data_IF_516793194593
#
_entry.id   IF_516793194593
#
_cell.length_a   1.000
_cell.length_b   1.000
_cell.length_c   1.000
_cell.angle_alpha   90.00
_cell.angle_beta   90.00
_cell.angle_gamma   90.00
#
_symmetry.space_group_name_H-M   'P 1'
#
loop_
_entity.id
_entity.type
_entity.pdbx_description
1 polymer ?
#
# COMPACT_ATOMS: atom_id res chain seq x y z
N UNK A 1 -28.83 -37.41 59.32
CA UNK A 1 -29.27 -36.96 58.47
C UNK A 1 -28.06 -35.88 58.08
N UNK A 2 -27.00 -36.02 57.65
CA UNK A 2 -26.38 -34.67 57.45
C UNK A 2 -26.15 -34.11 56.74
N UNK A 3 -26.79 -33.10 56.60
CA UNK A 3 -26.85 -31.40 55.44
C UNK A 3 -25.63 -31.08 55.09
N UNK A 4 -25.11 -31.60 53.62
CA UNK A 4 -23.84 -31.51 52.92
C UNK A 4 -24.18 -29.59 52.45
N UNK A 5 -23.40 -28.80 53.16
CA UNK A 5 -22.97 -27.71 52.63
C UNK A 5 -22.51 -27.14 51.04
N UNK A 6 -23.58 -26.07 50.42
CA UNK A 6 -22.77 -26.09 49.24
C UNK A 6 -21.81 -25.14 48.40
N UNK A 7 -21.20 -26.27 48.07
CA UNK A 7 -19.89 -25.83 47.44
C UNK A 7 -20.03 -24.35 47.10
N UNK A 8 -18.74 -23.36 47.58
CA UNK A 8 -18.45 -22.16 46.77
C UNK A 8 -18.42 -21.74 45.90
N UNK A 9 -18.84 -21.11 45.00
CA UNK A 9 -18.57 -20.53 43.28
C UNK A 9 -17.41 -19.98 43.52
N UNK A 10 -16.32 -20.37 43.24
CA UNK A 10 -14.77 -19.78 43.03
C UNK A 10 -15.65 -18.52 41.61
N UNK A 11 -14.97 -17.25 41.84
CA UNK A 11 -14.85 -16.00 40.87
C UNK A 11 -14.17 -16.42 40.02
N UNK A 12 -14.83 -16.86 38.71
CA UNK A 12 -13.62 -16.72 37.36
C UNK A 12 -12.40 -15.50 37.55
N UNK A 13 -11.69 -15.49 37.62
CA UNK A 13 -10.38 -14.35 37.74
C UNK A 13 -10.98 -13.90 35.86
N UNK A 14 -10.77 -12.75 35.67
CA UNK A 14 -10.58 -12.10 34.06
C UNK A 14 -9.49 -12.13 34.02
N UNK A 15 -9.20 -13.22 33.07
CA UNK A 15 -7.84 -13.20 32.38
C UNK A 15 -7.60 -11.88 31.35
N UNK A 16 -6.23 -11.57 31.91
CA UNK A 16 -5.53 -10.88 31.89
C UNK A 16 -5.73 -10.67 30.20
N UNK A 17 -6.08 -9.82 29.52
CA UNK A 17 -6.42 -9.19 28.07
C UNK A 17 -4.37 -9.69 27.26
N UNK A 18 -4.37 -10.84 27.37
CA UNK A 18 -2.97 -11.25 26.57
C UNK A 18 -2.93 -10.51 25.06
N UNK A 19 -1.96 -9.51 24.85
CA UNK A 19 -1.59 -8.64 23.94
C UNK A 19 -1.92 -9.44 22.66
N UNK A 20 -3.68 -9.41 21.87
CA UNK A 20 -3.62 -10.59 21.33
C UNK A 20 -3.57 -10.36 19.63
N UNK A 21 -2.94 -9.29 19.61
CA UNK A 21 -1.64 -9.18 18.12
C UNK A 21 -0.75 -9.67 17.89
N UNK A 22 -0.73 -9.82 16.35
CA UNK A 22 0.74 -10.93 15.75
C UNK A 22 1.58 -9.61 16.38
N UNK A 23 2.56 -10.31 16.50
CA UNK A 23 4.17 -9.40 17.17
C UNK A 23 5.07 -8.96 15.44
N UNK A 24 5.05 -7.86 15.45
CA UNK A 24 5.46 -6.87 14.65
C UNK A 24 6.91 -7.02 14.72
N UNK A 25 7.71 -7.47 13.84
CA UNK A 25 9.34 -7.42 13.77
C UNK A 25 9.99 -5.65 13.58
N UNK A 26 10.51 -5.21 13.94
CA UNK A 26 11.61 -4.11 13.85
C UNK A 26 11.71 -3.99 12.86
N UNK A 27 12.45 -4.79 11.59
CA UNK A 27 12.61 -4.65 9.96
C UNK A 27 11.46 -4.11 9.28
N UNK A 28 10.04 -4.62 9.35
CA UNK A 28 8.67 -4.81 9.12
C UNK A 28 7.88 -3.65 9.75
N UNK A 29 8.19 -3.20 11.10
CA UNK A 29 7.76 -1.88 11.28
C UNK A 29 8.28 -0.68 10.67
N UNK A 30 9.47 -0.78 10.39
CA UNK A 30 10.56 0.41 9.89
C UNK A 30 9.83 0.41 8.19
N UNK A 31 9.88 -0.26 7.65
CA UNK A 31 9.49 -0.76 6.50
C UNK A 31 7.68 0.05 5.95
N UNK A 32 6.97 -0.25 6.88
CA UNK A 32 5.79 -0.18 6.60
C UNK A 32 5.27 1.26 7.01
N UNK A 33 6.53 1.87 8.31
CA UNK A 33 6.41 3.71 8.44
C UNK A 33 6.92 4.10 6.86
N UNK A 34 8.06 3.56 6.13
CA UNK A 34 9.00 4.14 4.87
C UNK A 34 7.99 4.52 3.89
N UNK A 35 7.28 3.36 3.70
CA UNK A 35 6.28 2.88 2.41
C UNK A 35 5.30 3.77 2.38
N UNK A 36 4.74 4.04 4.01
CA UNK A 36 3.50 5.15 4.16
C UNK A 36 4.28 6.59 4.32
N UNK A 37 5.09 6.80 4.80
CA UNK A 37 5.74 8.14 4.24
C UNK A 37 5.81 8.83 2.78
N UNK A 38 6.49 7.79 2.12
CA UNK A 38 6.78 7.91 0.76
C UNK A 38 5.51 8.00 -0.11
N UNK A 39 4.56 6.88 -0.13
CA UNK A 39 2.94 7.03 -0.36
C UNK A 39 2.05 8.04 0.24
N UNK A 40 1.91 8.80 1.26
CA UNK A 40 1.65 9.92 1.52
C UNK A 40 2.42 11.00 0.57
N UNK A 41 3.18 11.18 0.85
CA UNK A 41 4.37 12.28 0.16
C UNK A 41 3.70 12.60 -1.26
N UNK A 42 4.15 11.40 -2.10
CA UNK A 42 3.46 10.93 -3.43
C UNK A 42 2.23 11.68 -3.49
N UNK A 43 1.03 11.39 -2.62
CA UNK A 43 -0.35 11.46 -2.92
C UNK A 43 -0.72 12.80 -2.50
N UNK A 44 0.13 13.46 -1.27
CA UNK A 44 0.02 15.05 -0.99
C UNK A 44 0.33 15.97 -2.63
N UNK A 45 2.05 15.39 -2.99
CA UNK A 45 2.39 15.82 -4.05
C UNK A 45 1.48 16.14 -4.94
N UNK A 46 0.63 14.98 -5.68
CA UNK A 46 -0.12 15.00 -6.30
C UNK A 46 -1.11 15.61 -6.42
N UNK A 47 -1.77 15.89 -5.31
CA UNK A 47 -2.85 16.76 -4.67
C UNK A 47 -2.54 18.01 -5.37
N UNK A 48 -1.18 18.50 -4.31
CA UNK A 48 -1.08 20.13 -4.86
C UNK A 48 -0.57 20.32 -6.28
N UNK A 49 -0.16 19.53 -7.15
CA UNK A 49 0.03 19.60 -8.40
C UNK A 49 -1.38 19.66 -9.26
N UNK A 50 -2.20 19.10 -8.84
CA UNK A 50 -3.44 18.72 -9.17
C UNK A 50 -4.25 20.32 -9.27
N UNK A 51 -4.53 21.04 -7.80
CA UNK A 51 -4.37 21.87 -7.91
C UNK A 51 -4.13 23.02 -8.43
N UNK A 52 -2.89 23.23 -8.57
CA UNK A 52 -1.86 24.41 -9.07
C UNK A 52 -2.67 24.04 -10.65
N UNK A 53 -2.84 22.94 -11.27
CA UNK A 53 -3.11 22.96 -12.42
C UNK A 53 -4.67 22.88 -12.88
N UNK A 54 -5.26 23.39 -11.94
CA UNK A 54 -7.02 23.69 -11.73
C UNK A 54 -6.91 24.94 -11.59
N UNK A 55 -5.97 26.04 -10.80
CA UNK A 55 -6.40 27.42 -10.74
C UNK A 55 -5.28 27.83 -11.92
N UNK A 56 -3.92 27.39 -12.71
CA UNK A 56 -3.61 27.69 -13.91
C UNK A 56 -3.43 27.04 -14.88
N UNK A 57 -4.25 26.35 -15.80
CA UNK A 57 -4.45 25.16 -17.06
C UNK A 57 -2.83 25.75 -17.93
N UNK A 58 -2.16 26.96 -17.67
CA UNK A 58 -0.47 26.41 -18.31
C UNK A 58 0.71 26.04 -17.39
N UNK A 59 0.05 25.85 -15.95
CA UNK A 59 1.02 25.36 -15.04
C UNK A 59 1.34 23.91 -15.58
N UNK A 60 2.96 24.06 -15.85
CA UNK A 60 3.92 22.73 -15.85
C UNK A 60 4.04 21.68 -14.63
N UNK A 61 3.48 20.82 -13.92
CA UNK A 61 3.53 20.16 -13.15
C UNK A 61 5.33 19.32 -13.00
N UNK A 62 5.74 19.79 -11.64
CA UNK A 62 6.83 19.51 -10.89
C UNK A 62 7.57 18.21 -11.57
N UNK A 63 6.29 17.18 -11.95
CA UNK A 63 6.46 15.70 -12.05
C UNK A 63 6.88 15.48 -13.77
N UNK A 64 6.38 16.69 -14.36
CA UNK A 64 6.32 16.25 -15.85
C UNK A 64 7.74 17.04 -16.60
N UNK A 65 8.85 16.16 -17.07
CA UNK A 65 10.25 16.37 -17.52
C UNK A 65 10.14 15.93 -19.02
N UNK A 66 9.52 15.06 -19.43
CA UNK A 66 9.49 15.13 -21.13
C UNK A 66 8.10 14.54 -21.58
N UNK A 67 7.41 14.39 -22.84
CA UNK A 67 6.20 13.62 -23.15
C UNK A 67 6.15 12.42 -22.40
N UNK A 68 6.78 11.42 -22.38
CA UNK A 68 6.33 9.99 -21.52
C UNK A 68 6.23 10.20 -20.28
N UNK A 69 6.91 11.16 -19.85
CA UNK A 69 7.47 11.81 -18.24
C UNK A 69 6.48 12.39 -17.78
N UNK A 70 4.96 12.97 -18.09
CA UNK A 70 4.07 13.90 -18.10
C UNK A 70 3.06 13.82 -16.68
N UNK A 71 3.29 14.19 -15.48
CA UNK A 71 1.82 14.38 -14.60
C UNK A 71 0.72 14.99 -14.86
N UNK A 72 0.91 15.84 -16.30
CA UNK A 72 -0.02 17.11 -16.67
C UNK A 72 -1.06 16.63 -17.53
N UNK A 73 -0.41 15.90 -18.33
CA UNK A 73 -1.63 14.38 -19.45
C UNK A 73 -2.30 13.20 -18.66
N UNK A 74 -1.64 12.62 -17.59
CA UNK A 74 -2.25 11.63 -16.58
C UNK A 74 -3.30 12.61 -15.91
N UNK A 75 -3.18 13.47 -14.95
CA UNK A 75 -3.64 14.14 -14.12
C UNK A 75 -5.23 14.79 -14.69
N UNK A 76 -5.23 15.05 -16.07
CA UNK A 76 -6.78 15.25 -16.44
C UNK A 76 -7.71 13.92 -17.39
N UNK A 77 -7.44 13.48 -17.10
CA UNK A 77 -7.27 12.28 -17.54
C UNK A 77 -9.12 11.72 -16.35
N UNK A 78 -10.65 10.87 -17.33
CA UNK A 78 -10.95 10.62 -16.41
C UNK A 78 -10.80 9.35 -15.07
N UNK A 79 -9.75 8.69 -15.73
CA UNK A 79 -9.41 7.52 -14.79
C UNK A 79 -8.65 7.75 -13.78
N UNK A 80 -8.16 9.03 -13.70
CA UNK A 80 -7.19 10.10 -12.62
C UNK A 80 -8.76 10.44 -11.33
N UNK A 81 -9.61 10.54 -11.71
CA UNK A 81 -10.80 10.49 -10.65
C UNK A 81 -11.91 9.33 -11.11
N UNK A 82 -11.60 8.08 -11.01
CA UNK A 82 -12.42 7.30 -10.86
C UNK A 82 -13.33 6.95 -10.13
N UNK A 83 -13.54 7.66 -8.98
CA UNK A 83 -14.59 7.57 -7.85
C UNK A 83 -15.41 8.80 -8.37
N UNK A 84 -15.04 9.83 -9.28
CA UNK A 84 -15.75 10.91 -9.17
C UNK A 84 -14.98 12.02 -8.28
N UNK A 85 -13.66 11.66 -7.76
CA UNK A 85 -12.77 12.76 -7.17
C UNK A 85 -11.53 12.51 -6.92
N UNK A 86 -10.26 13.23 -6.87
CA UNK A 86 -8.98 12.38 -7.43
C UNK A 86 -8.66 11.62 -6.48
N UNK A 87 -7.96 10.56 -7.30
CA UNK A 87 -7.59 9.40 -6.73
C UNK A 87 -6.71 9.61 -5.65
N UNK A 88 -5.81 10.76 -5.65
CA UNK A 88 -4.97 11.21 -4.82
C UNK A 88 -4.93 10.91 -3.34
N UNK A 89 -6.56 11.79 -3.24
CA UNK A 89 -6.96 11.76 -1.80
C UNK A 89 -7.43 10.46 -1.48
N UNK A 90 -7.51 9.08 -2.33
CA UNK A 90 -7.53 7.80 -1.41
C UNK A 90 -6.44 7.60 -1.14
N UNK A 91 -5.45 7.96 -1.79
CA UNK A 91 -3.59 7.78 -1.42
C UNK A 91 -3.37 8.48 -0.04
N UNK A 92 -3.83 9.86 0.07
CA UNK A 92 -3.82 10.35 1.44
C UNK A 92 -4.36 9.62 2.10
N UNK A 93 -5.37 9.20 2.43
CA UNK A 93 -6.50 8.77 3.39
C UNK A 93 -5.53 7.38 3.58
N UNK A 94 -5.24 6.68 2.40
CA UNK A 94 -4.95 4.95 2.62
C UNK A 94 -3.48 4.96 3.39
N UNK A 95 -2.26 5.68 3.26
CA UNK A 95 -1.22 6.03 3.78
C UNK A 95 -0.86 6.76 4.39
N UNK A 96 -1.73 7.66 5.44
CA UNK A 96 -1.92 8.04 6.51
C UNK A 96 -2.36 6.90 7.93
N UNK A 97 -3.47 6.01 7.14
CA UNK A 97 -3.60 4.81 8.44
C UNK A 97 -2.18 3.76 8.09
N UNK A 98 -1.37 4.22 6.74
CA UNK A 98 -0.03 3.19 7.08
C UNK A 98 0.78 3.87 7.63
N UNK A 99 1.25 4.94 7.98
CA UNK A 99 2.16 5.81 8.54
C UNK A 99 2.00 5.51 10.29
N UNK A 100 0.61 6.02 10.75
CA UNK A 100 0.11 5.71 11.62
C UNK A 100 0.49 4.49 12.20
N UNK A 101 -0.11 3.26 11.52
CA UNK A 101 0.45 1.91 11.86
C UNK A 101 1.64 1.52 11.98
N UNK A 102 2.50 2.33 11.10
CA UNK A 102 4.16 2.33 11.31
C UNK A 102 4.84 2.84 12.46
N UNK A 103 4.32 3.95 12.58
CA UNK A 103 4.94 4.45 14.12
C UNK A 103 4.25 3.63 15.09
N UNK A 104 2.97 2.83 15.74
CA UNK A 104 2.20 2.16 16.35
C UNK A 104 3.08 0.88 16.52
N UNK A 105 2.99 0.35 15.25
CA UNK A 105 4.58 -1.02 15.30
C UNK A 105 5.72 -0.49 16.03
N UNK A 106 5.95 0.71 15.45
CA UNK A 106 7.37 0.73 15.93
C UNK A 106 7.87 1.34 17.98
N UNK A 107 6.59 1.55 17.96
CA UNK A 107 6.11 1.90 19.80
C UNK A 107 5.79 0.73 20.11
N UNK A 108 5.64 -0.26 19.57
CA UNK A 108 5.43 -2.03 20.38
C UNK A 108 4.00 -1.70 20.63
N UNK A 109 3.02 -1.03 20.22
CA UNK A 109 1.55 -1.37 20.76
C UNK A 109 0.92 -2.18 19.90
N UNK A 110 0.15 -3.07 20.91
CA UNK A 110 -0.66 -4.07 20.32
C UNK A 110 -1.65 -4.06 19.65
N UNK A 111 -1.20 -4.14 18.23
CA UNK A 111 -2.84 -3.73 17.23
C UNK A 111 -3.69 -5.19 17.40
N UNK A 112 -4.63 -5.45 17.41
CA UNK A 112 -5.35 -6.71 17.15
C UNK A 112 -5.39 -7.21 15.75
N UNK A 113 -5.65 -8.50 15.82
CA UNK A 113 -5.66 -9.46 14.58
C UNK A 113 -6.76 -8.44 13.43
N UNK A 114 -7.80 -8.19 13.84
CA UNK A 114 -8.93 -7.46 13.11
C UNK A 114 -8.40 -6.52 11.70
N UNK A 115 -7.52 -5.57 12.93
CA UNK A 115 -6.70 -4.36 12.25
C UNK A 115 -5.92 -5.04 10.88
N UNK A 116 -4.44 -5.65 11.05
CA UNK A 116 -4.29 -6.37 10.77
C UNK A 116 -4.42 -7.13 9.15
N UNK A 117 -5.78 -7.93 9.88
CA UNK A 117 -6.52 -8.38 8.54
C UNK A 117 -7.39 -7.62 7.79
N UNK A 118 -7.51 -6.05 8.08
CA UNK A 118 -8.05 -5.21 7.23
C UNK A 118 -7.38 -4.39 6.78
N UNK A 119 -6.10 -3.96 6.98
CA UNK A 119 -4.65 -3.17 6.37
C UNK A 119 -4.11 -4.24 5.52
N UNK A 120 -4.42 -5.77 5.78
CA UNK A 120 -3.65 -6.58 4.66
C UNK A 120 -4.99 -6.37 3.44
N UNK A 121 -6.45 -6.37 3.62
CA UNK A 121 -7.50 -5.95 2.75
C UNK A 121 -7.17 -4.77 2.21
N UNK A 122 -7.13 -4.19 3.06
CA UNK A 122 -7.20 -2.58 2.07
C UNK A 122 -5.38 -2.27 1.43
N UNK A 123 -4.97 -3.15 1.29
CA UNK A 123 -3.00 -3.10 0.56
C UNK A 123 -3.63 -4.15 -1.07
N UNK A 124 -4.28 -4.95 -0.37
CA UNK A 124 -4.64 -6.02 -1.55
C UNK A 124 -6.10 -5.10 -2.36
N UNK A 125 -6.57 -4.19 -2.12
CA UNK A 125 -6.95 -3.60 -3.10
C UNK A 125 -6.90 -2.39 -3.55
N UNK A 126 -5.66 -1.43 -2.72
CA UNK A 126 -4.87 -0.89 -3.30
C UNK A 126 -4.09 -1.31 -4.30
N UNK A 127 -3.35 -2.54 -4.07
CA UNK A 127 -2.92 -2.97 -5.14
C UNK A 127 -3.52 -3.51 -6.49
N UNK A 128 -4.53 -3.80 -6.42
CA UNK A 128 -5.37 -4.44 -7.96
C UNK A 128 -5.81 -3.00 -7.86
N UNK A 129 -6.05 -2.14 -7.59
CA UNK A 129 -6.31 -0.39 -7.88
C UNK A 129 -4.99 0.23 -8.61
N UNK A 130 -4.28 -0.09 -8.11
CA UNK A 130 -2.75 0.58 -8.70
C UNK A 130 -2.06 -0.24 -10.21
N UNK A 131 -2.44 -1.49 -10.24
CA UNK A 131 -2.39 -2.33 -11.67
C UNK A 131 -3.22 -1.92 -12.80
N UNK A 132 -4.29 -1.27 -12.44
CA UNK A 132 -5.90 -1.28 -13.05
C UNK A 132 -4.97 0.44 -13.85
N UNK A 133 -4.58 1.29 -12.72
CA UNK A 133 -4.13 2.90 -13.34
C UNK A 133 -2.87 2.60 -13.95
N UNK A 134 -1.90 1.33 -13.51
CA UNK A 134 -0.74 0.88 -14.67
C UNK A 134 -1.02 0.79 -15.46
N UNK A 135 -2.05 -0.24 -16.08
CA UNK A 135 -2.60 -0.52 -17.06
C UNK A 135 -3.09 0.47 -18.16
N UNK A 136 -4.17 1.49 -17.10
CA UNK A 136 -4.76 2.71 -18.01
C UNK A 136 -3.24 3.68 -18.60
N UNK A 137 -2.30 4.64 -17.55
CA UNK A 137 -1.28 4.87 -17.81
C UNK A 137 -0.39 4.12 -19.11
N UNK A 138 -0.14 3.25 -19.13
CA UNK A 138 0.38 2.45 -20.22
C UNK A 138 0.20 2.40 -21.87
N UNK A 139 -1.83 1.95 -21.59
CA UNK A 139 -2.05 1.57 -22.57
C UNK A 139 -3.20 2.51 -23.33
N UNK A 140 -3.76 3.09 -22.52
CA UNK A 140 -4.81 3.78 -22.66
C UNK A 140 -4.58 5.51 -22.78
N UNK A 141 -3.11 6.53 -21.68
CA UNK A 141 -3.13 7.41 -21.74
C UNK A 141 -1.74 7.65 -22.70
N UNK A 142 -1.00 6.39 -22.37
CA UNK A 142 0.75 6.41 -23.45
C UNK A 142 1.65 7.57 -22.38
N UNK A 143 1.52 7.82 -21.17
CA UNK A 143 2.38 8.95 -20.03
C UNK A 143 2.07 8.05 -18.47
N UNK A 144 3.41 8.44 -18.00
CA UNK A 144 3.98 7.88 -16.45
C UNK A 144 4.37 9.24 -15.93
N UNK A 145 3.92 8.80 -14.49
CA UNK A 145 4.01 10.00 -13.46
C UNK A 145 4.48 9.39 -12.21
N UNK A 146 5.74 10.40 -12.57
CA UNK A 146 6.90 9.73 -11.60
C UNK A 146 6.40 9.65 -9.96
N UNK A 147 5.87 10.48 -9.63
CA UNK A 147 4.64 10.35 -7.88
C UNK A 147 3.71 9.33 -8.17
N UNK A 148 2.80 9.12 -8.92
CA UNK A 148 2.27 7.53 -9.52
C UNK A 148 3.25 6.00 -9.11
N UNK A 149 4.40 6.32 -9.88
CA UNK A 149 4.99 5.54 -9.88
C UNK A 149 5.59 5.19 -8.53
N UNK A 150 6.40 5.89 -7.64
CA UNK A 150 6.71 6.16 -6.32
C UNK A 150 5.17 5.16 -5.42
N UNK A 151 4.05 5.70 -5.68
CA UNK A 151 2.86 4.81 -4.95
C UNK A 151 3.06 3.48 -5.32
N UNK A 152 2.95 3.19 -6.68
CA UNK A 152 3.22 1.65 -6.90
C UNK A 152 4.06 1.11 -6.81
N UNK A 153 5.07 1.84 -6.44
CA UNK A 153 6.88 1.35 -6.18
C UNK A 153 6.50 0.95 -4.68
N UNK A 154 5.84 1.07 -3.76
CA UNK A 154 5.52 1.36 -2.05
C UNK A 154 4.42 0.06 -1.61
N UNK A 155 3.10 0.24 -3.02
CA UNK A 155 1.91 -0.37 -2.55
C UNK A 155 2.32 -2.04 -2.92
N UNK A 156 3.08 -2.32 -3.34
CA UNK A 156 3.30 -4.15 -3.52
C UNK A 156 3.70 -4.79 -3.02
N UNK A 157 5.17 -3.98 -2.05
CA UNK A 157 6.03 -4.32 -0.98
C UNK A 157 5.49 -4.20 0.42
N UNK A 158 4.62 -3.15 0.36
CA UNK A 158 3.56 -2.87 1.62
C UNK A 158 2.54 -4.17 1.47
N UNK A 159 1.83 -4.76 0.56
CA UNK A 159 0.71 -5.63 0.36
C UNK A 159 1.84 -6.71 0.94
N UNK A 160 2.66 -7.12 0.66
CA UNK A 160 3.31 -8.49 1.12
C UNK A 160 3.75 -8.43 2.68
N UNK A 161 4.64 -7.38 3.18
CA UNK A 161 4.95 -7.16 4.77
C UNK A 161 3.79 -7.26 5.40
N UNK A 162 2.88 -6.17 4.90
CA UNK A 162 1.44 -6.45 6.02
C UNK A 162 0.89 -7.80 5.52
N UNK A 163 0.66 -8.40 4.75
CA UNK A 163 -0.05 -9.90 4.64
C UNK A 163 0.58 -10.99 5.18
N UNK A 164 2.07 -10.37 5.34
CA UNK A 164 3.26 -11.60 6.48
C UNK A 164 2.80 -11.91 7.64
N UNK A 165 2.71 -10.02 7.88
CA UNK A 165 2.13 -10.24 9.49
C UNK A 165 0.97 -10.27 9.69
N UNK A 166 -0.38 -10.15 9.10
CA UNK A 166 -2.02 -10.60 9.34
C UNK A 166 -2.08 -12.33 9.42
N UNK A 167 -0.97 -12.89 8.37
CA UNK A 167 -0.93 -14.28 8.06
C UNK A 167 0.19 -15.38 9.26
N UNK A 168 0.71 -14.45 10.11
CA UNK A 168 1.77 -14.90 11.28
C UNK A 168 0.82 -16.21 11.61
N UNK A 169 0.02 -15.82 12.23
CA UNK A 169 -0.82 -17.04 13.34
C UNK A 169 -1.47 -18.13 12.60
N UNK A 170 -1.42 -18.20 11.29
CA UNK A 170 -1.92 -19.62 10.49
C UNK A 170 -0.77 -19.84 9.89
N UNK A 171 0.72 -20.18 10.53
CA UNK A 171 1.90 -20.40 9.82
C UNK A 171 1.83 -22.57 9.93
N UNK A 172 0.62 -22.74 10.31
CA UNK A 172 0.22 -24.22 9.69
C UNK A 172 -0.49 -24.67 8.29
N UNK A 173 -0.60 -23.41 7.45
CA UNK A 173 -1.04 -23.25 5.88
C UNK A 173 -0.21 -23.24 5.16
N UNK A 174 0.38 -24.35 4.49
CA UNK A 174 1.26 -24.57 3.44
C UNK A 174 1.22 -23.41 2.78
N UNK A 175 0.36 -23.01 2.20
CA UNK A 175 0.14 -21.91 1.31
C UNK A 175 0.78 -20.32 1.84
N UNK A 176 0.39 -20.10 3.26
CA UNK A 176 1.43 -18.99 3.65
C UNK A 176 2.45 -19.07 3.93
N UNK A 177 3.12 -20.91 3.89
CA UNK A 177 4.53 -20.36 3.83
C UNK A 177 4.84 -20.61 2.85
N UNK A 178 4.51 -21.15 1.59
CA UNK A 178 4.92 -21.15 0.34
C UNK A 178 5.72 -19.11 -0.16
N UNK A 179 4.24 -18.74 0.29
CA UNK A 179 3.76 -17.28 -0.24
C UNK A 179 4.57 -16.79 0.76
N UNK A 180 5.06 -16.79 1.84
CA UNK A 180 5.85 -15.75 2.79
C UNK A 180 7.90 -16.68 2.48
N UNK A 181 7.67 -17.61 1.88
CA UNK A 181 9.08 -17.92 1.40
C UNK A 181 9.71 -17.12 0.34
N UNK A 182 8.60 -17.29 -0.81
CA UNK A 182 8.51 -16.61 -2.11
C UNK A 182 8.45 -15.29 -2.28
N UNK A 183 8.13 -14.69 -1.54
CA UNK A 183 7.60 -12.76 -1.31
C UNK A 183 8.37 -11.94 -2.26
N UNK A 184 9.86 -11.46 -1.60
CA UNK A 184 10.88 -11.50 -2.33
C UNK A 184 11.15 -11.88 -3.82
N UNK A 185 10.93 -12.85 -3.97
CA UNK A 185 10.89 -13.23 -5.66
C UNK A 185 9.54 -12.94 -6.43
N UNK A 186 8.44 -12.67 -6.04
CA UNK A 186 7.39 -12.39 -6.45
C UNK A 186 7.17 -10.84 -6.61
N UNK A 187 7.61 -10.21 -5.73
CA UNK A 187 8.37 -8.42 -6.07
C UNK A 187 8.64 -8.42 -7.03
N UNK A 188 10.40 -9.20 -6.81
CA UNK A 188 11.40 -8.50 -7.73
C UNK A 188 10.91 -9.52 -9.23
N UNK A 189 10.25 -10.32 -9.57
CA UNK A 189 9.38 -10.66 -11.02
C UNK A 189 8.53 -9.88 -11.24
N UNK A 190 7.98 -9.39 -10.32
CA UNK A 190 6.25 -7.82 -10.72
C UNK A 190 7.12 -6.95 -10.74
N UNK A 191 8.06 -6.26 -10.43
CA UNK A 191 8.75 -5.01 -10.57
C UNK A 191 10.20 -5.11 -11.72
N UNK A 192 10.91 -6.43 -12.11
CA UNK A 192 10.91 -6.53 -13.38
C UNK A 192 9.72 -7.06 -14.67
N UNK A 193 8.95 -7.41 -14.77
CA UNK A 193 7.87 -7.35 -15.54
C UNK A 193 7.23 -5.98 -15.58
N UNK A 194 6.72 -4.66 -14.96
CA UNK A 194 6.83 -3.72 -14.91
C UNK A 194 7.64 -2.98 -15.46
N UNK A 195 8.96 -2.92 -15.39
CA UNK A 195 9.75 -2.17 -15.78
C UNK A 195 10.27 -2.27 -17.25
N UNK A 196 10.40 -4.24 -17.72
CA UNK A 196 9.92 -4.30 -19.37
C UNK A 196 8.64 -4.46 -19.78
N UNK A 197 7.86 -4.28 -19.41
CA UNK A 197 6.24 -3.61 -20.20
C UNK A 197 6.53 -2.07 -20.10
N UNK A 198 7.47 -1.23 -19.26
CA UNK A 198 7.32 0.38 -19.49
C UNK A 198 8.47 0.37 -20.54
N UNK A 199 9.87 -0.41 -20.35
CA UNK A 199 10.46 -0.43 -21.90
C UNK A 199 9.82 -0.77 -23.16
N UNK A 200 9.23 -2.13 -22.95
CA UNK A 200 8.67 -2.66 -24.40
C UNK A 200 7.80 -1.33 -25.13
N UNK A 201 6.67 -0.85 -24.53
CA UNK A 201 5.79 0.18 -24.53
C UNK A 201 6.12 1.36 -24.85
N UNK A 202 7.39 2.36 -24.39
CA UNK A 202 8.20 3.44 -25.06
C UNK A 202 9.57 3.09 -25.86
N UNK A 203 9.67 1.80 -26.19
CA UNK A 203 10.86 1.51 -26.86
C UNK A 203 11.20 3.00 -28.33
N UNK A 204 10.13 3.13 -28.81
CA UNK A 204 10.49 4.15 -30.21
C UNK A 204 10.58 5.39 -29.65
N UNK A 205 10.23 5.70 -28.28
CA UNK A 205 10.90 6.98 -27.69
C UNK A 205 11.92 6.69 -27.29
N UNK A 206 12.55 5.98 -26.46
CA UNK A 206 13.90 5.40 -25.97
C UNK A 206 14.75 5.58 -27.31
N UNK A 207 14.33 4.70 -28.19
CA UNK A 207 15.46 4.56 -29.29
C UNK A 207 16.00 5.72 -30.20
N UNK A 208 14.96 6.69 -29.73
CA UNK A 208 15.20 8.30 -30.57
C UNK A 208 16.45 9.43 -29.61
N UNK A 209 16.65 9.26 -28.21
CA UNK A 209 17.43 9.57 -27.12
C UNK A 209 18.44 9.03 -27.28
N UNK A 210 18.96 7.96 -28.44
CA UNK A 210 20.58 7.32 -28.73
C UNK A 210 20.84 8.01 -30.11
#
# INVERSE_FOLDING_TARGET
MTLAAPGAVQPSEPTAHEPTGPPVGRPSAVWILIAGVLGLAAAVALTVEKVELLIDPEYIPSCSFNPVLSCGSVMITPQASAFGFPNSLIGIISFTIVVVTGVLALARVALPRWYWAGLATGTLLGAAFVHWLIYQSLYRIGALCPYCMVVWAVTIPLLVVVAAVALQPQHGNTVARVLHTWRWSLVTLWFTGLFLLILVRFWSYWSTLV
#
